data_IF_786065369539
#
_entry.id   IF_786065369539
#
_cell.length_a   1.000
_cell.length_b   1.000
_cell.length_c   1.000
_cell.angle_alpha   90.00
_cell.angle_beta   90.00
_cell.angle_gamma   90.00
#
_symmetry.space_group_name_H-M   'P 1'
#
loop_
_entity.id
_entity.type
_entity.pdbx_description
1 polymer ?
#
# COMPACT_ATOMS: atom_id res chain seq x y z
N UNK A 1 -18.94 -21.47 17.11
CA UNK A 1 -18.06 -20.07 17.71
C UNK A 1 -16.76 -19.29 17.29
N UNK A 2 -16.41 -20.48 16.21
CA UNK A 2 -15.11 -20.27 15.51
C UNK A 2 -15.32 -19.46 14.19
N UNK A 3 -16.25 -20.02 13.65
CA UNK A 3 -17.05 -19.02 12.47
C UNK A 3 -17.59 -17.67 12.73
N UNK A 4 -18.01 -17.95 13.46
CA UNK A 4 -18.82 -16.44 14.15
C UNK A 4 -17.97 -15.52 14.19
N UNK A 5 -16.67 -16.19 15.12
CA UNK A 5 -15.58 -15.19 15.46
C UNK A 5 -14.83 -14.87 13.63
N UNK A 6 -14.89 -15.77 12.89
CA UNK A 6 -13.92 -15.13 11.84
C UNK A 6 -14.74 -14.25 10.73
N UNK A 7 -16.19 -14.36 11.04
CA UNK A 7 -17.13 -13.26 10.18
C UNK A 7 -16.55 -12.20 10.58
N UNK A 8 -17.10 -12.44 11.64
CA UNK A 8 -16.66 -10.62 12.40
C UNK A 8 -15.51 -9.77 12.59
N UNK A 9 -14.24 -10.77 12.91
CA UNK A 9 -12.93 -10.00 12.35
C UNK A 9 -13.24 -9.85 11.31
N UNK A 10 -13.30 -10.47 10.03
CA UNK A 10 -13.36 -10.64 8.46
C UNK A 10 -14.02 -9.07 8.55
N UNK A 11 -15.45 -8.91 8.54
CA UNK A 11 -16.07 -7.18 8.49
C UNK A 11 -15.57 -6.22 9.02
N UNK A 12 -14.71 -6.46 10.41
CA UNK A 12 -14.28 -5.40 10.78
C UNK A 12 -13.03 -5.27 10.34
N UNK A 13 -11.90 -5.59 9.80
CA UNK A 13 -11.03 -5.79 8.73
C UNK A 13 -11.82 -4.81 7.51
N UNK A 14 -12.49 -5.62 6.96
CA UNK A 14 -13.41 -4.86 5.83
C UNK A 14 -13.89 -3.55 5.94
N UNK A 15 -14.57 -3.23 7.31
CA UNK A 15 -14.71 -1.59 7.48
C UNK A 15 -13.69 -0.42 7.32
N UNK A 16 -12.67 -1.14 8.28
CA UNK A 16 -11.40 -0.44 8.42
C UNK A 16 -10.59 -0.48 6.92
N UNK A 17 -10.21 -1.10 6.33
CA UNK A 17 -9.90 -1.14 4.94
C UNK A 17 -10.37 -0.22 4.06
N UNK A 18 -11.73 -0.50 4.08
CA UNK A 18 -12.28 0.62 3.49
C UNK A 18 -12.64 1.79 3.27
N UNK A 19 -12.35 2.22 4.97
CA UNK A 19 -12.41 3.63 5.69
C UNK A 19 -10.49 4.20 5.00
N UNK A 20 -9.22 3.37 5.31
CA UNK A 20 -8.51 3.77 5.01
C UNK A 20 -8.09 3.84 3.62
N UNK A 21 -8.70 3.33 2.59
CA UNK A 21 -8.27 3.58 1.13
C UNK A 21 -9.09 4.73 0.64
N UNK A 22 -10.12 4.94 0.93
CA UNK A 22 -11.02 6.03 0.86
C UNK A 22 -10.62 7.02 1.33
N UNK A 23 -9.74 7.24 2.15
CA UNK A 23 -9.13 8.81 2.60
C UNK A 23 -8.13 8.37 2.20
N UNK A 24 -7.42 7.85 2.21
CA UNK A 24 -5.85 7.36 1.43
C UNK A 24 -5.93 8.14 -0.37
N UNK A 25 -6.94 7.98 -0.97
CA UNK A 25 -6.90 8.40 -2.15
C UNK A 25 -7.66 9.75 -2.11
N UNK A 26 -8.53 10.11 -0.96
CA UNK A 26 -9.16 11.31 -0.51
C UNK A 26 -7.63 12.41 -0.78
N UNK A 27 -7.10 12.07 0.16
CA UNK A 27 -5.63 12.61 0.56
C UNK A 27 -4.83 12.85 -0.49
N UNK A 28 -4.41 11.63 -1.39
CA UNK A 28 -3.79 11.64 -2.88
C UNK A 28 -4.27 13.02 -3.87
N UNK A 29 -5.51 13.05 -3.78
CA UNK A 29 -6.05 13.86 -4.37
C UNK A 29 -6.39 15.71 -4.24
N UNK A 30 -6.20 16.03 -2.77
CA UNK A 30 -6.20 16.62 -2.55
C UNK A 30 -4.40 16.97 -2.70
N UNK A 31 -3.55 16.50 -2.63
CA UNK A 31 -2.42 16.84 -2.65
C UNK A 31 -2.24 16.43 -4.71
N UNK A 32 -2.78 16.45 -5.56
CA UNK A 32 -2.97 17.03 -6.72
C UNK A 32 -2.40 15.32 -7.29
N UNK A 33 -1.77 14.30 -6.74
CA UNK A 33 -1.89 12.95 -7.12
C UNK A 33 -2.86 12.40 -7.29
N UNK A 34 -3.92 12.43 -7.28
CA UNK A 34 -5.22 11.82 -7.92
C UNK A 34 -6.26 12.78 -8.69
N UNK A 35 -7.21 12.51 -9.28
CA UNK A 35 -8.21 13.10 -9.86
C UNK A 35 -8.92 13.97 -9.09
N UNK A 36 -9.61 15.10 -9.32
CA UNK A 36 -9.74 15.83 -8.63
C UNK A 36 -11.80 15.26 -8.02
N UNK A 37 -11.85 14.42 -8.81
CA UNK A 37 -13.31 13.81 -8.53
C UNK A 37 -13.43 13.02 -7.51
N UNK A 38 -12.43 12.56 -6.94
CA UNK A 38 -11.53 11.92 -5.52
C UNK A 38 -11.74 13.05 -4.48
N UNK A 39 -11.85 13.86 -4.41
CA UNK A 39 -11.63 14.94 -3.63
C UNK A 39 -12.09 15.69 -3.12
N UNK A 40 -13.84 15.02 -3.70
CA UNK A 40 -15.44 15.82 -3.46
C UNK A 40 -15.85 15.15 -2.35
N UNK A 41 -15.84 15.65 -1.02
CA UNK A 41 -16.91 15.14 0.09
C UNK A 41 -18.30 15.29 -0.38
N UNK A 42 -19.32 14.09 0.76
CA UNK A 42 -20.62 14.88 1.16
C UNK A 42 -20.48 15.96 2.40
N UNK A 43 -21.84 16.12 2.63
CA UNK A 43 -21.90 17.00 4.06
C UNK A 43 -21.27 16.59 5.08
N UNK A 44 -21.58 15.23 5.22
CA UNK A 44 -20.57 13.99 6.66
C UNK A 44 -19.17 14.62 6.83
N UNK A 45 -18.78 14.89 5.52
CA UNK A 45 -17.14 14.70 5.34
C UNK A 45 -16.51 13.59 4.72
N UNK A 46 -17.78 12.51 4.17
CA UNK A 46 -17.38 11.40 3.56
C UNK A 46 -17.04 11.52 2.45
N UNK A 47 -15.57 11.25 1.51
CA UNK A 47 -15.35 11.03 0.38
C UNK A 47 -16.20 10.57 -0.33
N UNK A 48 -17.14 10.40 -0.78
CA UNK A 48 -18.43 9.44 -1.34
C UNK A 48 -17.52 8.53 -2.74
N UNK A 49 -17.26 9.62 -3.44
CA UNK A 49 -16.72 9.38 -4.97
C UNK A 49 -15.79 8.11 -4.63
N UNK A 50 -14.26 8.16 -3.91
CA UNK A 50 -13.41 6.97 -3.54
C UNK A 50 -14.13 6.08 -2.38
N UNK A 51 -15.16 5.91 -1.72
CA UNK A 51 -15.44 4.88 -1.29
C UNK A 51 -16.55 4.21 -2.77
N UNK A 52 -16.99 4.47 -3.26
CA UNK A 52 -17.64 3.93 -4.30
C UNK A 52 -16.79 3.16 -5.27
N UNK A 53 -15.91 3.84 -5.69
CA UNK A 53 -14.40 3.18 -6.40
C UNK A 53 -14.24 1.43 -5.31
N UNK A 54 -13.59 2.25 -4.60
CA UNK A 54 -12.90 1.06 -3.30
C UNK A 54 -13.88 -0.11 -3.24
N UNK A 55 -15.11 0.23 -3.44
CA UNK A 55 -16.27 -0.72 -2.93
C UNK A 55 -16.67 -1.58 -4.66
N UNK A 56 -16.34 -0.78 -6.09
CA UNK A 56 -16.32 -1.59 -6.80
C UNK A 56 -15.11 -2.66 -7.13
N UNK A 57 -14.09 -1.94 -6.85
CA UNK A 57 -12.73 -2.70 -6.67
C UNK A 57 -12.65 -4.21 -6.19
N UNK A 58 -13.48 -4.26 -4.90
CA UNK A 58 -13.52 -5.04 -4.28
C UNK A 58 -15.15 -6.22 -4.90
N UNK A 59 -16.06 -5.47 -5.02
CA UNK A 59 -16.93 -6.27 -5.70
C UNK A 59 -16.49 -7.15 -7.16
N UNK A 60 -15.28 -6.14 -7.64
CA UNK A 60 -14.54 -6.84 -8.80
C UNK A 60 -13.87 -7.89 -8.97
N UNK A 61 -13.14 -8.17 -7.72
CA UNK A 61 -12.50 -9.01 -6.73
C UNK A 61 -13.57 -10.19 -6.34
N UNK A 62 -13.89 -9.86 -5.90
CA UNK A 62 -15.68 -11.26 -5.55
C UNK A 62 -16.31 -11.96 -7.04
N UNK A 63 -16.44 -10.89 -7.74
CA UNK A 63 -16.69 -11.52 -9.31
C UNK A 63 -15.48 -12.46 -9.82
N UNK A 64 -14.83 -11.88 -9.88
CA UNK A 64 -13.27 -12.73 -10.22
C UNK A 64 -13.15 -14.15 -9.60
N UNK A 65 -13.18 -14.01 -8.43
CA UNK A 65 -13.00 -15.36 -7.28
C UNK A 65 -14.64 -15.87 -7.66
N UNK A 66 -15.62 -15.82 -7.96
CA UNK A 66 -16.49 -16.43 -8.23
C UNK A 66 -16.87 -17.37 -10.27
N UNK A 67 -15.90 -16.42 -10.92
CA UNK A 67 -15.74 -17.12 -12.53
C UNK A 67 -14.55 -17.53 -12.23
N UNK A 68 -13.04 -17.60 -11.79
CA UNK A 68 -12.13 -18.26 -12.13
C UNK A 68 -11.58 -18.11 -10.40
N UNK A 69 -11.80 -19.03 -9.87
CA UNK A 69 -11.67 -19.32 -8.09
C UNK A 69 -10.38 -19.34 -7.80
N UNK A 70 -9.57 -20.46 -8.69
CA UNK A 70 -8.00 -21.02 -8.50
C UNK A 70 -7.01 -19.98 -9.26
N UNK A 71 -7.17 -19.87 -10.74
CA UNK A 71 -6.33 -19.06 -10.93
C UNK A 71 -5.87 -17.65 -10.30
N UNK A 72 -7.20 -17.01 -10.47
CA UNK A 72 -7.32 -15.44 -10.39
C UNK A 72 -6.72 -15.31 -8.87
N UNK A 73 -7.34 -15.94 -7.67
CA UNK A 73 -6.73 -15.96 -6.57
C UNK A 73 -5.47 -16.04 -5.92
N UNK A 74 -4.70 -16.99 -6.96
CA UNK A 74 -3.20 -17.18 -6.71
C UNK A 74 -2.87 -16.21 -7.03
N UNK A 75 -2.78 -15.26 -8.34
CA UNK A 75 -2.32 -14.34 -9.00
C UNK A 75 -2.71 -12.77 -8.48
N UNK A 76 -3.76 -12.69 -7.96
CA UNK A 76 -4.09 -11.79 -6.72
C UNK A 76 -3.35 -11.63 -5.64
N UNK A 77 -2.93 -12.90 -5.04
CA UNK A 77 -2.26 -12.77 -3.85
C UNK A 77 -0.54 -12.42 -3.87
N UNK A 78 -0.14 -13.12 -5.21
CA UNK A 78 1.10 -12.21 -5.79
C UNK A 78 1.25 -10.88 -5.61
N UNK A 79 0.20 -10.40 -6.04
CA UNK A 79 0.31 -9.05 -6.28
C UNK A 79 0.27 -8.35 -4.97
N UNK A 80 -0.80 -8.78 -4.12
CA UNK A 80 -0.66 -8.29 -2.63
C UNK A 80 0.31 -8.69 -2.28
N UNK A 81 0.86 -9.52 -1.70
CA UNK A 81 1.76 -9.60 -1.20
C UNK A 81 3.56 -8.67 -1.45
N UNK A 82 3.21 -8.85 -3.08
CA UNK A 82 4.15 -8.20 -3.68
C UNK A 82 4.49 -6.10 -3.27
N UNK A 83 2.80 -5.85 -3.29
CA UNK A 83 2.85 -4.63 -3.13
C UNK A 83 3.20 -4.59 -1.07
N UNK A 84 2.46 -5.35 -0.37
CA UNK A 84 2.68 -5.35 0.86
C UNK A 84 4.45 -5.12 1.61
N UNK A 85 5.39 -6.19 0.98
CA UNK A 85 6.49 -5.96 0.78
C UNK A 85 7.31 -4.89 0.63
N UNK A 86 6.85 -4.28 -0.81
CA UNK A 86 7.48 -2.88 -1.34
C UNK A 86 6.74 -2.00 -0.57
N UNK A 87 5.66 -1.63 -0.12
CA UNK A 87 5.21 -0.73 1.14
C UNK A 87 6.00 -0.58 2.49
N UNK A 88 6.59 -1.48 3.25
CA UNK A 88 6.94 -1.48 3.92
C UNK A 88 8.95 -1.38 3.84
N UNK A 89 9.01 -1.54 2.84
CA UNK A 89 10.52 -1.04 2.44
C UNK A 89 10.51 0.13 2.30
N UNK A 90 9.60 0.71 1.35
CA UNK A 90 9.71 2.00 1.10
C UNK A 90 9.08 3.08 2.67
N UNK A 91 8.52 2.63 3.09
CA UNK A 91 8.28 3.61 4.44
C UNK A 91 9.99 3.03 5.19
N UNK A 92 9.92 2.27 5.71
CA UNK A 92 11.54 2.48 6.20
C UNK A 92 12.68 3.17 5.19
N UNK A 93 12.98 3.13 3.74
CA UNK A 93 13.54 3.83 3.34
C UNK A 93 13.21 5.27 3.60
N UNK A 94 12.06 5.77 3.38
CA UNK A 94 11.58 7.23 3.56
C UNK A 94 12.03 7.48 4.80
N UNK A 95 11.61 6.46 5.72
CA UNK A 95 11.97 7.35 7.32
C UNK A 95 14.02 7.26 7.57
N UNK A 96 14.65 6.21 6.87
CA UNK A 96 16.25 6.67 6.78
C UNK A 96 16.59 8.15 6.21
N UNK A 97 15.55 8.40 4.66
CA UNK A 97 15.99 9.59 3.93
C UNK A 97 15.28 10.66 5.24
N UNK A 98 14.56 10.50 5.70
CA UNK A 98 13.50 11.67 6.94
C UNK A 98 14.79 11.69 8.18
N UNK A 99 15.25 10.81 8.34
CA UNK A 99 15.97 11.00 9.44
C UNK A 99 17.49 11.90 9.25
N UNK A 100 17.86 11.48 8.15
CA UNK A 100 19.41 12.44 6.87
C UNK A 100 18.85 13.74 7.20
N UNK A 101 17.69 13.67 6.76
CA UNK A 101 16.92 15.14 6.19
C UNK A 101 17.48 15.86 7.25
N UNK A 102 16.79 15.72 8.69
CA UNK A 102 16.75 16.08 10.09
C UNK A 102 18.44 16.06 10.63
N UNK A 103 18.74 15.39 10.55
CA UNK A 103 20.17 15.37 10.78
C UNK A 103 21.28 16.85 10.04
N UNK A 104 20.85 16.98 8.74
CA UNK A 104 21.36 18.28 8.03
C UNK A 104 20.83 19.44 8.58
N UNK A 105 19.72 19.60 8.94
CA UNK A 105 19.13 20.71 9.52
C UNK A 105 18.88 20.69 11.06
N UNK A 106 20.11 20.09 11.55
CA UNK A 106 19.86 20.33 12.99
C UNK A 106 19.17 19.96 14.22
N UNK A 107 17.72 19.54 13.28
CA UNK A 107 16.43 19.49 13.84
C UNK A 107 16.45 18.05 14.53
N UNK A 108 16.33 18.25 15.86
CA UNK A 108 15.53 16.54 16.54
C UNK A 108 14.19 16.39 16.06
N UNK A 109 13.46 15.39 15.60
CA UNK A 109 12.38 14.53 15.81
C UNK A 109 11.86 14.76 16.96
N UNK A 110 10.20 15.30 16.87
CA UNK A 110 9.55 15.38 17.92
C UNK A 110 9.20 14.02 18.70
N UNK A 111 9.83 12.98 17.98
CA UNK A 111 9.49 11.26 18.58
C UNK A 111 10.80 10.68 17.95
N UNK A 112 11.39 10.28 18.88
CA UNK A 112 12.40 9.13 18.49
C UNK A 112 12.06 8.31 18.19
N UNK A 113 12.47 7.43 17.13
CA UNK A 113 12.24 5.99 17.59
C UNK A 113 13.20 5.53 17.66
N UNK A 114 12.94 4.55 18.61
CA UNK A 114 13.76 3.50 19.52
C UNK A 114 14.71 3.06 18.69
N UNK A 115 16.09 3.15 18.86
CA UNK A 115 16.86 2.50 18.40
C UNK A 115 17.48 2.68 16.84
N UNK A 116 16.80 3.98 16.46
CA UNK A 116 17.40 4.19 15.03
C UNK A 116 18.19 5.29 15.36
N UNK A 117 19.01 4.97 14.13
CA UNK A 117 18.87 4.23 12.81
C UNK A 117 19.09 2.34 12.31
N UNK A 118 19.17 1.84 13.56
CA UNK A 118 19.66 0.07 13.50
C UNK A 118 18.58 -0.54 12.80
N UNK A 119 17.61 0.04 13.60
CA UNK A 119 15.90 -0.66 13.46
C UNK A 119 15.49 -0.09 12.16
N UNK A 120 15.53 0.78 11.34
CA UNK A 120 15.09 0.67 9.86
C UNK A 120 16.52 -0.45 9.02
N UNK A 121 17.41 -0.53 9.61
CA UNK A 121 18.39 -1.43 8.80
C UNK A 121 18.16 -2.92 8.90
N UNK A 122 17.78 -3.31 10.09
CA UNK A 122 17.11 -4.63 10.98
C UNK A 122 15.85 -4.86 9.91
N UNK A 123 14.65 -3.64 9.60
CA UNK A 123 13.43 -4.09 8.65
C UNK A 123 14.40 -4.71 7.50
N UNK A 124 14.80 -4.00 6.65
CA UNK A 124 15.20 -3.93 5.71
C UNK A 124 15.58 -5.25 5.58
N UNK A 125 17.07 -5.41 5.90
CA UNK A 125 17.62 -7.00 6.09
C UNK A 125 16.39 -8.30 6.22
N UNK A 126 15.26 -7.86 6.91
CA UNK A 126 14.24 -8.42 7.33
C UNK A 126 13.43 -8.91 5.98
N UNK A 127 13.08 -7.59 5.08
CA UNK A 127 12.50 -7.39 3.83
C UNK A 127 13.62 -8.15 2.70
N UNK A 128 14.86 -7.84 2.72
CA UNK A 128 15.64 -9.13 2.07
C UNK A 128 15.35 -10.40 1.92
N UNK A 129 15.47 -11.05 3.48
CA UNK A 129 15.15 -12.35 3.92
C UNK A 129 13.71 -12.91 3.17
N UNK A 130 12.88 -11.98 3.37
CA UNK A 130 11.14 -12.50 2.72
C UNK A 130 11.20 -12.43 1.52
N UNK A 131 12.17 -11.74 0.86
CA UNK A 131 11.96 -11.93 -0.85
C UNK A 131 12.45 -12.54 -1.26
N UNK A 132 13.92 -13.56 -0.34
CA UNK A 132 14.35 -14.39 -0.58
C UNK A 132 13.54 -15.76 -0.55
N UNK A 133 13.06 -15.60 0.79
CA UNK A 133 11.95 -17.00 0.59
C UNK A 133 10.75 -16.80 -0.50
N UNK A 134 10.20 -15.68 -0.64
CA UNK A 134 9.53 -16.14 -1.78
C UNK A 134 9.78 -16.31 -3.03
N UNK A 135 10.88 -15.70 -3.42
CA UNK A 135 11.68 -16.08 -4.76
C UNK A 135 11.81 -17.99 -4.60
N UNK A 136 12.31 -18.77 -3.26
CA UNK A 136 12.58 -20.06 -3.41
C UNK A 136 11.20 -20.55 -3.44
N UNK A 137 9.85 -20.11 -2.69
CA UNK A 137 8.89 -20.41 -2.67
C UNK A 137 7.77 -20.60 -3.73
N UNK A 138 8.57 -20.01 -4.58
CA UNK A 138 7.55 -20.24 -5.94
C UNK A 138 6.55 -18.82 -6.52
N UNK A 139 6.55 -18.05 -5.01
CA UNK A 139 6.16 -16.48 -5.55
C UNK A 139 7.33 -15.46 -5.84
N UNK A 140 8.03 -16.21 -6.83
CA UNK A 140 8.54 -15.59 -7.91
C UNK A 140 8.45 -14.50 -8.97
N UNK A 141 7.25 -14.41 -9.18
CA UNK A 141 6.30 -13.58 -9.95
C UNK A 141 5.92 -12.60 -8.91
N UNK A 142 5.56 -12.09 -7.88
CA UNK A 142 5.51 -11.14 -6.89
C UNK A 142 6.57 -10.28 -7.13
N UNK A 143 8.16 -11.47 -6.88
CA UNK A 143 9.11 -10.56 -6.49
C UNK A 143 9.89 -9.72 -7.97
N UNK A 144 9.41 -10.10 -9.30
CA UNK A 144 9.20 -9.75 -10.15
C UNK A 144 8.97 -9.01 -10.83
N UNK A 145 7.16 -8.57 -10.04
CA UNK A 145 6.73 -7.13 -10.35
C UNK A 145 7.10 -6.56 -9.81
N UNK A 146 7.76 -6.13 -8.55
CA UNK A 146 8.39 -5.04 -7.57
C UNK A 146 9.08 -4.50 -8.31
N UNK A 147 10.11 -4.66 -9.13
CA UNK A 147 10.88 -3.46 -10.03
C UNK A 147 9.64 -3.17 -11.00
N UNK A 148 9.22 -3.96 -11.86
CA UNK A 148 8.38 -3.56 -12.75
C UNK A 148 7.52 -2.49 -11.99
N UNK A 149 6.79 -2.12 -11.26
CA UNK A 149 5.91 -1.77 -10.60
C UNK A 149 6.91 0.07 -10.72
N UNK A 150 7.60 -0.08 -9.38
CA UNK A 150 8.77 0.69 -9.42
C UNK A 150 9.31 1.59 -10.71
N UNK A 151 9.44 1.03 -11.82
CA UNK A 151 9.90 1.50 -12.97
C UNK A 151 8.43 2.45 -13.56
N UNK A 152 7.48 1.88 -13.46
CA UNK A 152 6.25 1.66 -13.97
C UNK A 152 5.69 3.30 -13.49
N UNK A 153 6.05 3.26 -12.08
CA UNK A 153 5.51 5.12 -10.77
C UNK A 153 6.41 5.57 -11.42
N UNK A 154 7.69 5.37 -11.73
CA UNK A 154 8.89 6.60 -12.00
C UNK A 154 8.85 7.01 -13.23
N UNK A 155 8.13 6.15 -14.52
CA UNK A 155 8.01 6.32 -15.68
C UNK A 155 6.57 7.29 -15.54
N UNK A 156 5.61 6.71 -15.10
CA UNK A 156 4.14 7.72 -14.86
C UNK A 156 4.15 9.10 -13.86
N UNK A 157 5.11 9.09 -13.01
CA UNK A 157 5.85 10.07 -12.04
C UNK A 157 6.32 11.35 -13.29
N UNK A 158 7.46 10.86 -14.19
CA UNK A 158 8.00 11.66 -15.39
C UNK A 158 6.88 12.16 -15.93
N UNK A 159 5.86 11.48 -16.64
CA UNK A 159 5.08 12.02 -17.70
C UNK A 159 4.03 13.21 -16.95
N UNK A 160 3.92 12.79 -15.66
CA UNK A 160 2.79 13.80 -14.78
C UNK A 160 3.47 14.92 -14.61
N UNK A 161 4.57 15.06 -14.28
CA UNK A 161 5.38 16.32 -13.26
C UNK A 161 6.35 16.48 -14.26
N UNK A 162 6.28 16.01 -15.71
CA UNK A 162 7.10 16.97 -17.12
C UNK A 162 6.65 17.73 -17.56
N UNK A 163 5.26 17.96 -17.26
CA UNK A 163 4.24 19.00 -17.72
C UNK A 163 4.05 20.03 -16.67
N UNK A 164 4.25 20.30 -15.38
CA UNK A 164 4.08 21.93 -13.70
C UNK A 164 5.56 22.22 -14.40
#
# INVERSE_FOLDING_TARGET
LLNFIILTAALSVYNSGMYANSRMLFGLAQQGNAPKIFSKTNKQGVPIPAVLFSALLIFGCVLLNYFAPEDALSNLIYIVVGALVLNWAMISLTHLQFMKAMKSEAKKPLFPALWSPFSNYLVLAFIAVVLYIMWTQGLSGAVIMIPIWIVLMFVLYKILYRKA
#
